data_IF_254819061484
#
_entry.id   IF_254819061484
#
_cell.length_a   1.000
_cell.length_b   1.000
_cell.length_c   1.000
_cell.angle_alpha   90.00
_cell.angle_beta   90.00
_cell.angle_gamma   90.00
#
_symmetry.space_group_name_H-M   'P 1'
#
loop_
_entity.id
_entity.type
_entity.pdbx_description
1 polymer ?
#
# COMPACT_ATOMS: atom_id res chain seq x y z
N UNK A 1 25.60 -67.31 15.28
CA UNK A 1 24.43 -66.59 16.55
C UNK A 1 24.52 -64.92 16.38
N UNK A 2 23.52 -64.29 16.58
CA UNK A 2 22.33 -64.02 16.93
C UNK A 2 21.71 -63.39 15.96
N UNK A 3 20.40 -63.80 14.76
CA UNK A 3 19.00 -63.63 15.54
C UNK A 3 18.34 -62.95 15.87
N UNK A 4 17.32 -62.21 14.56
CA UNK A 4 16.05 -61.80 14.91
C UNK A 4 15.86 -60.86 15.73
N UNK A 5 15.52 -59.51 15.79
CA UNK A 5 13.82 -59.24 15.75
C UNK A 5 13.46 -57.81 15.10
N UNK A 6 12.30 -57.50 14.87
CA UNK A 6 11.63 -56.60 13.85
C UNK A 6 10.92 -55.63 14.73
N UNK A 7 10.23 -54.61 14.06
CA UNK A 7 9.05 -53.22 14.75
C UNK A 7 8.35 -53.64 15.89
N UNK A 8 8.65 -52.89 16.39
CA UNK A 8 7.30 -51.53 16.85
C UNK A 8 7.17 -50.54 16.34
N UNK A 9 5.99 -49.85 16.16
CA UNK A 9 5.36 -48.63 15.85
C UNK A 9 4.72 -47.74 16.61
N UNK A 10 4.91 -46.72 16.86
CA UNK A 10 4.22 -45.25 18.21
C UNK A 10 4.53 -44.14 17.69
N UNK A 11 3.58 -43.29 17.57
CA UNK A 11 3.43 -41.97 17.34
C UNK A 11 4.03 -40.51 17.97
N UNK A 12 4.67 -40.07 17.52
CA UNK A 12 5.47 -38.62 18.36
C UNK A 12 4.83 -37.08 17.33
N UNK A 13 4.21 -36.78 17.01
CA UNK A 13 4.03 -35.33 15.99
C UNK A 13 3.16 -34.67 17.09
N UNK A 14 2.95 -33.03 16.59
CA UNK A 14 2.39 -32.03 16.59
C UNK A 14 2.27 -32.08 18.66
N UNK A 15 3.19 -31.05 19.17
CA UNK A 15 3.24 -30.81 20.30
C UNK A 15 3.91 -29.07 20.64
N UNK A 16 4.33 -28.69 19.81
CA UNK A 16 5.10 -27.24 19.97
C UNK A 16 4.58 -26.22 18.82
N UNK A 17 3.32 -25.59 19.45
CA UNK A 17 3.04 -24.16 18.84
C UNK A 17 1.88 -23.61 19.36
N UNK A 18 1.89 -24.02 20.74
CA UNK A 18 1.04 -23.64 21.71
C UNK A 18 0.74 -23.01 23.33
N UNK A 19 2.94 -22.00 22.91
CA UNK A 19 2.78 -21.22 23.78
C UNK A 19 3.19 -20.22 23.60
N UNK A 20 2.01 -19.24 22.97
CA UNK A 20 2.95 -17.53 22.60
C UNK A 20 1.22 -16.76 22.97
N UNK A 21 0.10 -17.40 23.51
CA UNK A 21 -1.12 -16.55 23.70
C UNK A 21 -1.46 -17.04 25.13
N UNK A 22 -0.94 -16.25 26.14
CA UNK A 22 -1.27 -16.66 27.33
C UNK A 22 -0.68 -15.35 28.16
N UNK A 23 0.18 -14.59 28.30
CA UNK A 23 1.11 -13.71 28.57
C UNK A 23 0.33 -12.09 28.37
N UNK A 24 -0.92 -11.97 28.64
CA UNK A 24 -1.59 -10.32 27.99
C UNK A 24 -3.28 -10.26 28.51
N UNK A 25 -3.83 -10.96 29.37
CA UNK A 25 -4.59 -10.71 30.46
C UNK A 25 -4.39 -10.54 32.10
N UNK A 26 -3.49 -11.76 32.49
CA UNK A 26 -2.83 -11.07 33.92
C UNK A 26 -2.00 -10.33 34.47
N UNK A 27 -2.49 -8.50 34.20
CA UNK A 27 -2.24 -7.34 35.16
C UNK A 27 -2.99 -6.07 35.22
N UNK A 28 -3.78 -6.76 36.33
CA UNK A 28 -4.80 -5.77 37.29
C UNK A 28 -5.17 -6.46 38.89
N UNK A 29 -4.91 -5.69 39.56
CA UNK A 29 -4.68 -5.64 41.21
C UNK A 29 -4.27 -6.65 41.90
N UNK A 30 -4.18 -6.65 43.36
CA UNK A 30 -3.31 -6.39 44.42
C UNK A 30 -3.51 -7.46 45.78
N UNK A 31 -3.03 -8.39 46.23
CA UNK A 31 -3.32 -8.35 47.16
C UNK A 31 -4.74 -9.38 48.20
N UNK A 32 -4.93 -9.81 49.26
CA UNK A 32 -4.35 -10.20 50.55
C UNK A 32 -4.74 -11.84 51.12
N UNK A 33 -3.79 -12.30 51.56
CA UNK A 33 -3.46 -13.36 52.42
C UNK A 33 -4.72 -14.60 52.67
N UNK A 34 -4.40 -15.76 52.33
CA UNK A 34 -4.39 -16.92 52.84
C UNK A 34 -5.56 -17.45 54.10
N UNK A 35 -6.15 -18.54 53.86
CA UNK A 35 -5.71 -19.71 54.70
C UNK A 35 -6.52 -20.57 54.16
N UNK A 36 -6.33 -22.52 54.32
CA UNK A 36 -6.58 -23.35 53.93
C UNK A 36 -7.96 -23.84 54.94
N UNK A 37 -8.92 -25.25 54.54
CA UNK A 37 -8.88 -26.01 54.88
C UNK A 37 -9.74 -27.05 54.22
N UNK A 38 -10.01 -28.70 54.70
CA UNK A 38 -10.64 -29.96 53.61
C UNK A 38 -11.70 -30.19 53.92
N UNK A 39 -12.58 -30.43 52.38
CA UNK A 39 -13.62 -30.65 52.65
C UNK A 39 -13.78 -31.75 51.28
N UNK A 40 -14.91 -32.97 51.16
CA UNK A 40 -15.42 -34.15 50.55
C UNK A 40 -16.66 -34.27 50.42
N UNK A 41 -17.01 -35.12 49.04
CA UNK A 41 -18.20 -35.48 49.11
C UNK A 41 -19.28 -34.78 48.38
N UNK A 42 -20.26 -34.93 47.82
CA UNK A 42 -20.54 -36.31 47.06
C UNK A 42 -22.38 -35.87 46.41
N UNK A 43 -22.93 -36.83 45.67
CA UNK A 43 -23.97 -36.51 45.45
C UNK A 43 -24.93 -35.82 44.68
N UNK A 44 -25.27 -36.08 43.81
CA UNK A 44 -26.13 -36.47 42.96
C UNK A 44 -27.71 -36.26 43.23
N UNK A 45 -28.35 -35.77 42.28
CA UNK A 45 -30.11 -35.79 41.90
C UNK A 45 -30.34 -35.78 40.14
N UNK A 46 -31.79 -36.07 40.21
CA UNK A 46 -31.68 -36.09 38.65
C UNK A 46 -33.10 -35.56 38.37
N UNK A 47 -33.48 -35.14 36.93
CA UNK A 47 -34.53 -34.72 36.69
C UNK A 47 -35.93 -33.64 36.88
N UNK A 48 -37.04 -33.29 36.69
CA UNK A 48 -37.55 -33.98 35.32
C UNK A 48 -38.20 -32.55 35.01
N UNK A 49 -38.97 -32.20 33.73
CA UNK A 49 -39.84 -31.32 33.01
C UNK A 49 -40.77 -30.54 33.45
N UNK A 50 -41.32 -29.43 32.93
CA UNK A 50 -42.80 -28.84 32.58
C UNK A 50 -43.01 -27.31 32.25
N UNK A 51 -44.15 -27.34 31.68
CA UNK A 51 -44.28 -26.44 30.69
C UNK A 51 -45.30 -25.17 31.22
N UNK A 52 -45.61 -24.49 30.78
CA UNK A 52 -46.84 -23.51 30.43
C UNK A 52 -47.33 -22.14 30.96
N UNK A 53 -47.79 -21.18 30.31
CA UNK A 53 -48.50 -20.43 29.86
C UNK A 53 -48.79 -19.02 30.31
N UNK A 54 -49.45 -18.02 29.78
CA UNK A 54 -50.24 -17.34 29.81
C UNK A 54 -50.05 -15.93 30.78
N UNK A 55 -50.47 -14.59 30.73
CA UNK A 55 -51.32 -13.91 29.98
C UNK A 55 -51.13 -12.22 30.04
N UNK A 56 -50.92 -11.28 28.77
CA UNK A 56 -52.42 -10.80 28.49
C UNK A 56 -52.50 -10.18 27.47
N UNK A 57 -54.21 -10.16 26.96
CA UNK A 57 -54.18 -8.86 25.95
C UNK A 57 -54.65 -7.74 26.68
N UNK A 58 -55.19 -6.57 26.12
CA UNK A 58 -56.03 -5.68 24.59
C UNK A 58 -55.53 -4.39 24.54
N UNK A 59 -55.33 -4.00 23.28
CA UNK A 59 -56.25 -3.28 22.06
C UNK A 59 -55.97 -1.91 21.68
N UNK A 60 -54.91 -1.80 20.29
CA UNK A 60 -55.94 -1.54 19.35
C UNK A 60 -56.63 -0.72 18.83
N UNK A 61 -56.45 -0.56 17.51
CA UNK A 61 -57.22 0.50 16.38
C UNK A 61 -56.70 1.67 16.24
N UNK A 62 -56.88 2.71 15.15
CA UNK A 62 -57.45 2.81 13.86
C UNK A 62 -56.52 3.74 12.92
N UNK A 63 -56.67 2.93 11.81
CA UNK A 63 -56.85 3.88 10.59
C UNK A 63 -56.01 4.89 10.22
N UNK A 64 -54.64 4.89 9.03
CA UNK A 64 -55.01 4.60 7.27
C UNK A 64 -55.11 6.12 7.00
N UNK A 65 -54.38 6.50 5.91
CA UNK A 65 -55.09 7.06 4.99
C UNK A 65 -54.28 8.61 4.42
N UNK A 66 -53.75 9.04 3.95
CA UNK A 66 -53.88 10.04 2.40
C UNK A 66 -54.22 11.38 2.22
N UNK A 67 -53.42 12.87 2.17
CA UNK A 67 -53.54 12.72 0.79
C UNK A 67 -51.72 13.65 0.52
N UNK A 68 -51.72 14.12 -0.38
CA UNK A 68 -50.49 14.78 -0.92
C UNK A 68 -50.97 15.48 -2.32
N UNK A 69 -50.15 16.81 -2.72
CA UNK A 69 -49.56 17.98 -2.13
C UNK A 69 -49.99 18.70 -3.53
N UNK A 70 -49.74 20.48 -3.06
CA UNK A 70 -50.12 21.56 -4.04
C UNK A 70 -49.37 22.80 -3.24
N UNK A 71 -48.07 23.53 -4.02
CA UNK A 71 -47.64 24.57 -4.90
C UNK A 71 -48.72 25.37 -4.21
N UNK A 72 -47.70 27.11 -4.09
CA UNK A 72 -46.68 27.24 -5.59
C UNK A 72 -46.17 28.94 -4.84
N UNK A 73 -45.10 28.81 -4.77
CA UNK A 73 -44.11 29.72 -5.36
C UNK A 73 -44.05 31.67 -4.78
N UNK A 74 -43.13 32.26 -5.01
CA UNK A 74 -42.98 34.03 -5.13
C UNK A 74 -42.42 34.56 -3.72
N UNK A 75 -41.56 35.67 -3.89
CA UNK A 75 -39.98 35.79 -4.40
C UNK A 75 -39.09 36.62 -4.00
N UNK A 76 -38.45 37.36 -4.55
CA UNK A 76 -36.96 38.76 -4.11
C UNK A 76 -37.97 39.72 -3.38
N UNK A 77 -37.34 40.73 -2.67
CA UNK A 77 -35.66 40.87 -2.68
C UNK A 77 -35.48 41.48 -1.48
N UNK A 78 -34.23 42.22 -1.57
CA UNK A 78 -33.63 43.41 -1.73
C UNK A 78 -32.40 43.96 0.14
N UNK A 79 -31.90 44.31 0.41
CA UNK A 79 -30.29 44.47 1.22
C UNK A 79 -30.48 45.68 2.00
N UNK A 80 -29.29 45.90 3.03
CA UNK A 80 -28.55 47.19 3.49
C UNK A 80 -29.52 48.12 4.79
N UNK A 81 -29.05 47.78 6.07
CA UNK A 81 -28.04 48.67 6.21
C UNK A 81 -27.36 48.21 7.25
N UNK A 82 -26.48 49.57 8.02
CA UNK A 82 -25.06 48.78 8.84
C UNK A 82 -25.07 50.43 9.96
N UNK A 83 -23.96 50.27 10.94
CA UNK A 83 -23.35 51.14 11.89
C UNK A 83 -24.43 51.28 13.01
N UNK A 84 -23.98 51.66 14.73
CA UNK A 84 -22.40 51.74 14.71
C UNK A 84 -23.13 51.76 16.63
N UNK A 85 -22.22 51.51 17.23
CA UNK A 85 -21.41 52.48 18.43
C UNK A 85 -20.39 51.78 18.95
N UNK A 86 -19.37 52.57 19.62
CA UNK A 86 -18.53 52.33 20.39
C UNK A 86 -18.32 52.81 21.88
N UNK A 87 -17.40 52.41 22.94
CA UNK A 87 -17.37 52.92 23.77
C UNK A 87 -16.07 52.23 24.83
N UNK A 88 -14.78 53.39 25.50
CA UNK A 88 -13.55 52.26 25.94
C UNK A 88 -13.81 52.71 27.31
N UNK A 89 -12.43 52.41 28.02
CA UNK A 89 -11.59 53.33 29.49
C UNK A 89 -12.25 52.89 30.63
N UNK A 90 -11.51 52.75 31.50
CA UNK A 90 -9.96 52.63 31.64
C UNK A 90 -9.50 51.57 32.94
N UNK A 91 -8.34 51.99 33.09
CA UNK A 91 -7.61 51.25 34.00
C UNK A 91 -7.50 51.81 35.57
N UNK A 92 -6.76 51.04 36.54
CA UNK A 92 -6.11 51.14 37.65
C UNK A 92 -6.09 49.87 39.14
N UNK A 93 -4.83 49.13 39.71
CA UNK A 93 -3.32 49.81 39.40
C UNK A 93 -2.54 48.43 40.02
N UNK A 94 -1.51 48.70 39.95
CA UNK A 94 -0.24 47.78 40.55
C UNK A 94 0.02 47.25 41.88
N UNK A 95 0.67 46.12 42.09
CA UNK A 95 1.48 46.44 42.90
C UNK A 95 2.86 45.13 42.21
N UNK A 96 4.25 45.44 42.74
CA UNK A 96 5.55 44.87 41.83
C UNK A 96 6.37 43.48 42.53
N UNK A 97 6.99 42.84 41.56
CA UNK A 97 7.97 41.95 42.33
C UNK A 97 8.72 41.79 40.78
N UNK A 98 9.73 42.02 40.83
CA UNK A 98 11.01 41.12 39.84
C UNK A 98 10.89 40.17 39.39
N UNK A 99 11.00 39.22 38.29
CA UNK A 99 12.18 38.64 37.93
C UNK A 99 12.51 38.54 36.71
N UNK A 100 13.58 38.95 36.07
CA UNK A 100 13.68 38.57 34.73
C UNK A 100 14.21 37.89 34.26
N UNK A 101 13.64 37.37 32.90
CA UNK A 101 14.45 36.26 32.24
C UNK A 101 13.86 36.86 30.61
N UNK A 102 15.01 36.89 29.62
CA UNK A 102 14.85 37.26 28.43
C UNK A 102 14.39 35.68 27.80
N UNK A 103 13.80 35.60 26.72
CA UNK A 103 14.04 33.99 26.28
C UNK A 103 13.66 34.53 24.55
N UNK A 104 14.78 35.09 24.22
CA UNK A 104 15.61 34.86 23.01
C UNK A 104 14.19 34.57 21.40
N UNK A 105 14.17 35.31 20.57
CA UNK A 105 13.85 34.81 19.42
C UNK A 105 14.73 33.89 18.47
N UNK A 106 14.81 32.65 18.91
CA UNK A 106 15.38 32.18 18.11
C UNK A 106 15.56 31.68 16.65
N UNK A 107 16.12 32.40 16.05
CA UNK A 107 16.27 32.21 14.38
C UNK A 107 16.91 30.56 13.95
N UNK A 108 16.28 29.98 13.68
CA UNK A 108 16.29 28.52 13.73
C UNK A 108 17.52 28.34 12.17
N UNK A 109 18.57 28.57 12.43
CA UNK A 109 19.33 28.06 10.91
C UNK A 109 19.56 26.71 10.83
N UNK A 110 19.15 26.88 9.06
CA UNK A 110 19.18 25.44 8.89
C UNK A 110 20.48 25.50 7.99
N UNK A 111 21.20 24.57 8.16
CA UNK A 111 21.89 23.87 7.27
C UNK A 111 22.01 22.73 6.14
N UNK A 112 22.55 22.79 4.85
CA UNK A 112 22.55 21.67 3.80
C UNK A 112 23.19 20.13 4.33
N UNK A 113 22.42 19.37 4.30
CA UNK A 113 22.73 17.49 5.06
C UNK A 113 22.19 16.84 3.58
N UNK A 114 22.61 15.83 3.87
CA UNK A 114 22.43 14.80 3.05
C UNK A 114 22.39 13.30 3.62
N UNK A 115 21.21 12.72 3.49
CA UNK A 115 21.04 11.26 4.13
C UNK A 115 21.90 10.16 3.80
N UNK A 116 22.57 9.45 4.68
CA UNK A 116 23.62 8.90 4.65
C UNK A 116 23.13 6.96 4.81
N UNK A 117 22.22 7.02 4.88
CA UNK A 117 20.86 5.72 4.62
C UNK A 117 20.21 5.27 3.82
N UNK A 118 19.98 4.36 3.11
CA UNK A 118 19.38 3.65 2.10
C UNK A 118 17.83 4.59 2.29
N UNK A 119 17.19 4.74 3.31
CA UNK A 119 16.04 5.38 3.69
C UNK A 119 16.02 5.34 5.30
N UNK A 120 15.07 6.88 5.10
CA UNK A 120 15.03 7.76 6.84
C UNK A 120 13.78 8.19 6.71
N UNK A 121 12.97 7.46 8.00
CA UNK A 121 11.48 7.96 7.92
C UNK A 121 11.64 9.14 8.94
N UNK A 122 10.90 10.39 8.08
CA UNK A 122 10.50 11.74 8.62
C UNK A 122 9.43 11.81 9.52
N UNK A 123 9.35 12.08 10.75
CA UNK A 123 7.89 11.96 11.74
C UNK A 123 7.88 13.20 12.52
N UNK A 124 6.49 13.29 13.01
CA UNK A 124 6.20 14.58 13.48
C UNK A 124 6.75 15.59 14.49
N UNK A 125 7.22 14.14 15.55
CA UNK A 125 8.06 14.91 16.77
C UNK A 125 9.44 14.41 16.45
N UNK A 126 10.54 14.86 17.57
CA UNK A 126 11.68 14.72 17.99
C UNK A 126 11.41 13.02 18.61
N UNK A 127 11.12 11.83 17.79
CA UNK A 127 11.19 10.71 18.76
C UNK A 127 10.54 9.73 17.89
N UNK A 128 11.06 8.40 18.30
CA UNK A 128 10.52 7.27 17.76
C UNK A 128 9.17 6.84 18.05
N UNK A 129 8.40 7.72 18.83
CA UNK A 129 7.16 8.00 19.06
C UNK A 129 6.11 8.17 18.25
N UNK A 130 6.46 9.34 17.61
CA UNK A 130 5.79 10.41 16.52
C UNK A 130 5.40 9.62 15.48
N UNK A 131 4.82 9.85 14.70
CA UNK A 131 3.83 8.96 13.32
C UNK A 131 4.91 9.57 12.58
N UNK A 132 5.11 8.62 11.24
CA UNK A 132 5.98 8.95 10.32
C UNK A 132 4.96 9.63 9.15
N UNK A 133 5.36 10.61 8.97
CA UNK A 133 4.80 11.69 7.89
C UNK A 133 5.51 11.38 6.81
N UNK A 134 6.50 11.09 6.51
CA UNK A 134 7.42 10.78 4.99
C UNK A 134 8.40 10.29 5.14
N UNK A 135 9.05 10.01 3.96
CA UNK A 135 10.41 9.34 4.01
C UNK A 135 11.18 10.04 3.18
N UNK A 136 12.84 9.86 3.64
CA UNK A 136 13.77 10.74 2.55
C UNK A 136 14.88 9.37 2.33
N UNK A 137 15.10 9.51 1.07
CA UNK A 137 16.27 8.27 0.69
C UNK A 137 17.96 8.88 0.45
N UNK A 138 18.71 7.94 0.93
CA UNK A 138 20.42 8.12 0.56
C UNK A 138 20.35 9.31 -0.55
N UNK A 139 21.27 9.95 -0.21
CA UNK A 139 21.73 11.54 -1.18
C UNK A 139 20.55 12.68 -1.48
N UNK A 140 19.49 12.38 -0.37
CA UNK A 140 18.17 13.38 -0.62
C UNK A 140 18.79 14.67 0.12
N UNK A 141 18.66 15.31 -0.92
CA UNK A 141 19.44 17.39 -0.09
C UNK A 141 18.13 17.58 0.86
N UNK A 142 18.41 17.82 2.26
CA UNK A 142 17.39 18.10 2.91
C UNK A 142 18.19 19.70 3.87
N UNK A 143 17.37 20.42 4.00
CA UNK A 143 17.88 21.81 4.72
C UNK A 143 17.55 21.22 6.31
N UNK A 144 18.37 20.67 7.41
CA UNK A 144 18.49 20.87 8.66
C UNK A 144 18.49 22.01 9.51
N UNK A 145 18.00 21.50 10.42
CA UNK A 145 18.63 22.61 11.88
C UNK A 145 19.75 22.31 12.20
N UNK A 146 20.58 23.53 12.65
CA UNK A 146 21.92 23.40 13.24
C UNK A 146 21.93 22.81 15.01
N UNK A 147 21.00 23.49 15.45
CA UNK A 147 20.17 23.01 17.10
C UNK A 147 19.95 21.80 16.69
N UNK A 148 20.24 20.42 17.58
CA UNK A 148 19.50 19.09 17.28
C UNK A 148 19.02 18.97 19.29
N UNK A 149 17.78 18.49 19.74
CA UNK A 149 17.24 18.14 20.68
C UNK A 149 18.41 16.99 21.35
N UNK A 150 18.19 17.34 22.78
CA UNK A 150 19.10 16.70 23.45
C UNK A 150 19.11 14.66 23.03
N UNK A 151 18.27 14.56 22.80
CA UNK A 151 17.92 12.94 22.23
C UNK A 151 18.25 13.19 20.46
N UNK A 152 19.20 13.68 19.86
CA UNK A 152 20.07 13.92 18.91
C UNK A 152 19.46 13.70 17.44
N UNK A 153 17.81 14.82 17.68
CA UNK A 153 16.59 14.13 16.63
C UNK A 153 16.66 16.02 16.27
N UNK A 154 16.69 16.63 14.43
CA UNK A 154 16.55 17.47 14.04
C UNK A 154 15.27 17.62 13.53
N UNK A 155 15.33 19.13 13.46
CA UNK A 155 13.94 19.58 12.36
C UNK A 155 14.88 19.84 11.06
N UNK A 156 14.17 18.69 10.10
CA UNK A 156 14.26 19.07 8.56
C UNK A 156 12.91 19.60 7.78
N UNK A 157 13.33 20.46 6.90
CA UNK A 157 12.87 20.89 5.47
C UNK A 157 13.41 20.63 4.24
N UNK A 158 12.09 20.30 3.42
CA UNK A 158 12.93 20.28 1.60
C UNK A 158 11.22 20.83 1.23
N UNK A 159 11.42 20.91 0.12
CA UNK A 159 10.34 21.64 -0.83
C UNK A 159 9.09 21.30 -1.28
N UNK A 160 8.76 19.89 -0.30
CA UNK A 160 7.65 18.97 -0.07
C UNK A 160 7.01 19.05 1.01
N UNK A 161 8.26 18.68 1.96
CA UNK A 161 7.78 17.64 3.17
C UNK A 161 8.78 18.77 4.65
N UNK A 162 7.92 18.85 5.96
CA UNK A 162 8.44 19.30 7.00
C UNK A 162 7.97 18.13 8.24
N UNK A 163 9.41 17.78 8.98
CA UNK A 163 9.29 16.77 10.18
C UNK A 163 10.85 16.77 10.98
N UNK A 164 10.88 15.74 11.26
CA UNK A 164 11.92 15.49 12.33
C UNK A 164 12.69 14.03 11.70
N UNK A 165 14.27 14.08 12.22
CA UNK A 165 14.65 12.79 11.91
C UNK A 165 16.05 12.71 12.48
N UNK A 166 16.59 11.47 13.19
CA UNK A 166 18.02 11.63 13.99
C UNK A 166 19.14 11.77 13.27
N UNK A 167 19.60 12.84 13.76
CA UNK A 167 21.17 13.87 13.15
C UNK A 167 22.02 12.42 12.76
N UNK A 168 22.36 11.25 13.42
CA UNK A 168 23.22 10.40 12.90
C UNK A 168 22.70 9.44 11.20
N UNK A 169 21.82 9.87 11.03
CA UNK A 169 21.35 9.48 9.69
C UNK A 169 21.68 10.51 8.55
N UNK A 170 22.36 11.51 8.98
CA UNK A 170 22.59 12.93 7.85
C UNK A 170 24.17 12.79 8.09
N UNK A 171 24.96 13.82 6.28
CA UNK A 171 26.35 13.63 6.53
C UNK A 171 26.17 15.17 5.54
N UNK A 172 27.44 15.86 5.99
CA UNK A 172 27.56 16.68 4.59
C UNK A 172 28.29 16.70 3.85
N UNK A 173 28.19 15.24 2.90
CA UNK A 173 28.54 14.95 1.75
C UNK A 173 27.95 14.05 1.34
N UNK A 174 27.88 13.66 0.28
CA UNK A 174 26.89 12.67 -0.53
C UNK A 174 27.49 11.40 -0.48
N UNK A 175 26.93 10.48 -0.40
CA UNK A 175 27.44 8.96 0.02
C UNK A 175 27.61 8.33 -1.35
N UNK A 176 29.21 7.94 -1.59
CA UNK A 176 29.53 7.70 -2.79
C UNK A 176 28.86 5.91 -3.00
N UNK A 177 28.12 5.17 -3.13
CA UNK A 177 27.83 3.78 -3.59
C UNK A 177 28.29 3.26 -4.02
N UNK A 178 29.43 2.57 -3.81
CA UNK A 178 29.95 1.76 -4.12
C UNK A 178 29.34 0.27 -5.19
N UNK A 179 29.56 -0.15 -6.10
CA UNK A 179 29.13 -1.15 -6.70
C UNK A 179 29.35 -2.13 -5.87
N UNK A 180 28.64 -3.43 -5.81
CA UNK A 180 29.06 -4.56 -5.69
C UNK A 180 29.95 -4.96 -6.44
N UNK A 181 30.85 -6.29 -6.33
CA UNK A 181 31.44 -7.14 -6.90
C UNK A 181 30.69 -8.44 -6.95
N UNK A 182 31.03 -9.07 -7.98
CA UNK A 182 30.14 -10.43 -8.26
C UNK A 182 30.59 -11.61 -7.38
N UNK A 183 30.33 -12.36 -6.53
CA UNK A 183 30.84 -13.13 -5.79
C UNK A 183 31.22 -14.55 -6.48
N UNK A 184 32.27 -15.45 -6.80
CA UNK A 184 32.64 -16.26 -7.39
C UNK A 184 31.65 -17.34 -6.91
N UNK A 185 31.14 -18.48 -7.64
CA UNK A 185 31.10 -19.44 -7.50
C UNK A 185 31.66 -20.71 -7.93
N UNK A 186 32.09 -21.98 -7.03
CA UNK A 186 32.30 -23.12 -7.66
C UNK A 186 32.10 -23.70 -8.74
N UNK A 187 33.16 -24.50 -9.28
CA UNK A 187 33.15 -25.02 -9.93
C UNK A 187 33.45 -26.20 -10.06
N UNK A 188 32.54 -27.59 -10.10
CA UNK A 188 33.39 -28.73 -10.28
C UNK A 188 33.68 -29.13 -11.75
N UNK A 189 33.99 -30.35 -11.73
CA UNK A 189 34.98 -30.61 -12.88
C UNK A 189 33.76 -31.93 -13.30
N UNK A 190 33.97 -32.01 -14.65
CA UNK A 190 34.00 -32.84 -15.80
C UNK A 190 34.29 -32.31 -16.86
N UNK A 191 34.41 -33.65 -18.24
CA UNK A 191 35.73 -33.60 -19.09
C UNK A 191 34.87 -33.87 -20.28
N UNK A 192 36.03 -33.07 -21.32
CA UNK A 192 36.45 -33.81 -22.39
C UNK A 192 37.16 -33.31 -23.30
N UNK A 193 37.75 -33.97 -24.68
CA UNK A 193 38.43 -33.06 -25.27
C UNK A 193 37.93 -33.29 -26.82
N UNK A 194 38.15 -31.73 -27.51
CA UNK A 194 38.90 -32.06 -28.56
C UNK A 194 39.02 -30.74 -29.38
N UNK A 195 39.70 -30.72 -30.14
CA UNK A 195 40.58 -29.85 -31.51
C UNK A 195 40.11 -29.21 -32.48
N UNK A 196 40.36 -27.99 -32.75
CA UNK A 196 40.68 -27.78 -34.72
C UNK A 196 40.85 -26.01 -34.63
N UNK A 197 41.87 -25.86 -35.51
CA UNK A 197 42.49 -24.41 -35.70
C UNK A 197 41.84 -23.69 -37.01
N UNK A 198 41.68 -22.40 -36.51
CA UNK A 198 41.41 -20.94 -37.82
C UNK A 198 40.24 -21.28 -38.36
N UNK A 199 39.30 -20.19 -39.13
CA UNK A 199 40.28 -19.05 -39.77
C UNK A 199 39.60 -17.69 -39.42
N UNK A 200 40.10 -16.41 -39.63
CA UNK A 200 39.66 -15.48 -40.08
C UNK A 200 39.42 -15.13 -41.40
N UNK A 201 38.06 -14.38 -42.31
CA UNK A 201 38.40 -13.99 -43.44
C UNK A 201 37.49 -12.77 -43.27
N UNK A 202 38.52 -11.45 -44.28
CA UNK A 202 37.85 -10.35 -44.27
C UNK A 202 36.87 -10.78 -45.78
N UNK A 203 35.38 -9.96 -45.76
CA UNK A 203 35.32 -9.19 -47.26
C UNK A 203 34.42 -8.20 -47.28
N UNK A 204 34.67 -6.84 -48.42
CA UNK A 204 34.72 -5.73 -48.08
C UNK A 204 33.23 -5.45 -48.80
N UNK A 205 32.28 -4.32 -47.89
CA UNK A 205 31.56 -3.22 -48.89
C UNK A 205 30.79 -3.78 -50.29
N UNK A 206 29.94 -3.83 -50.33
CA UNK A 206 28.78 -3.27 -51.59
C UNK A 206 28.32 -1.73 -50.99
N UNK A 207 28.86 -1.08 -51.77
CA UNK A 207 28.09 0.57 -51.86
C UNK A 207 26.50 0.35 -52.61
N UNK A 208 25.67 0.25 -52.26
CA UNK A 208 24.12 0.92 -53.33
C UNK A 208 23.77 2.23 -52.46
N UNK A 209 24.04 3.38 -53.67
CA UNK A 209 23.35 4.66 -53.01
C UNK A 209 22.01 4.68 -53.68
N UNK A 210 21.06 4.98 -52.42
CA UNK A 210 19.50 5.19 -52.47
C UNK A 210 19.47 6.73 -51.81
N UNK A 211 19.17 7.66 -52.52
CA UNK A 211 18.75 8.90 -52.15
C UNK A 211 16.88 8.15 -51.53
N UNK A 212 16.67 8.79 -50.57
CA UNK A 212 15.29 9.39 -49.75
C UNK A 212 15.34 9.76 -48.86
N UNK A 213 14.43 10.95 -48.55
CA UNK A 213 14.83 12.52 -47.99
C UNK A 213 13.97 12.33 -46.80
N UNK A 214 14.75 11.55 -45.73
CA UNK A 214 14.38 11.66 -44.33
C UNK A 214 14.57 13.61 -44.00
N UNK A 215 13.21 14.16 -44.20
CA UNK A 215 13.40 15.02 -43.07
C UNK A 215 13.40 14.87 -41.79
N UNK A 216 14.61 15.17 -41.27
CA UNK A 216 14.85 15.15 -40.01
C UNK A 216 13.87 16.02 -38.96
N UNK A 217 12.41 15.41 -38.44
CA UNK A 217 11.51 15.92 -37.81
C UNK A 217 12.61 15.46 -36.23
N UNK A 218 12.91 17.18 -35.70
CA UNK A 218 13.57 16.98 -34.13
C UNK A 218 12.90 17.31 -33.66
N UNK A 219 12.24 16.04 -33.68
CA UNK A 219 11.78 15.38 -32.20
C UNK A 219 11.41 16.35 -30.79
N UNK A 220 10.33 17.14 -30.58
CA UNK A 220 10.41 17.53 -29.11
C UNK A 220 10.58 17.19 -28.67
N UNK A 221 11.50 17.05 -27.16
CA UNK A 221 11.58 16.37 -25.99
C UNK A 221 10.02 15.75 -25.15
N UNK A 222 9.74 14.63 -24.98
CA UNK A 222 8.70 14.27 -24.62
C UNK A 222 8.30 15.15 -23.08
N UNK A 223 7.02 15.71 -23.42
CA UNK A 223 6.07 16.53 -22.37
C UNK A 223 6.04 16.03 -21.01
N UNK A 224 6.16 14.41 -20.87
CA UNK A 224 5.89 14.15 -19.57
C UNK A 224 6.13 12.80 -19.84
N UNK A 225 5.58 11.29 -19.08
CA UNK A 225 6.52 10.13 -18.59
C UNK A 225 5.81 9.23 -19.57
N UNK A 226 4.01 9.86 -20.01
CA UNK A 226 3.38 8.90 -20.81
C UNK A 226 3.85 8.75 -22.45
N UNK A 227 4.21 10.25 -22.51
CA UNK A 227 5.06 10.68 -23.95
C UNK A 227 6.56 9.76 -24.37
N UNK A 228 6.56 9.00 -23.13
CA UNK A 228 8.31 8.20 -23.59
C UNK A 228 7.56 6.71 -23.63
N UNK A 229 6.34 6.42 -23.65
CA UNK A 229 5.96 4.71 -23.73
C UNK A 229 5.80 4.57 -24.83
N UNK A 230 5.95 3.10 -25.80
CA UNK A 230 6.04 3.46 -27.22
C UNK A 230 4.58 1.93 -27.48
N UNK A 231 4.31 1.19 -26.62
CA UNK A 231 3.25 0.02 -26.37
C UNK A 231 2.23 0.46 -26.32
N UNK A 232 1.76 1.85 -25.38
CA UNK A 232 0.30 2.41 -25.07
C UNK A 232 -0.24 3.10 -25.75
N UNK A 233 -0.38 2.79 -27.50
CA UNK A 233 -0.90 3.42 -28.37
C UNK A 233 -2.08 3.44 -28.61
N UNK A 234 -2.59 1.51 -28.04
CA UNK A 234 -4.11 1.28 -28.17
C UNK A 234 -5.02 1.86 -27.18
N UNK A 235 -4.27 2.48 -26.07
CA UNK A 235 -4.95 2.80 -24.97
C UNK A 235 -4.97 4.60 -24.51
N UNK A 236 -6.49 4.89 -23.80
CA UNK A 236 -6.49 6.89 -23.65
C UNK A 236 -6.52 6.95 -22.38
N UNK A 237 -6.16 5.70 -21.73
CA UNK A 237 -5.95 5.83 -19.75
C UNK A 237 -4.67 5.38 -19.61
N UNK A 238 -3.99 5.75 -18.67
CA UNK A 238 -2.89 5.07 -18.31
C UNK A 238 -3.05 5.14 -16.86
N UNK A 239 -2.53 4.40 -16.05
CA UNK A 239 -2.16 4.15 -14.43
C UNK A 239 -0.35 3.73 -14.82
N UNK A 240 0.51 4.83 -14.29
CA UNK A 240 1.78 4.75 -14.19
C UNK A 240 2.48 4.50 -12.83
N UNK A 241 3.16 3.25 -12.45
CA UNK A 241 3.76 3.16 -11.10
C UNK A 241 4.94 3.16 -10.99
N UNK A 242 5.54 4.35 -10.55
CA UNK A 242 7.74 4.11 -10.53
C UNK A 242 8.01 3.91 -9.25
N UNK A 243 9.06 3.33 -9.18
CA UNK A 243 10.25 3.20 -8.42
C UNK A 243 11.51 3.82 -8.58
N UNK A 244 12.04 4.25 -7.51
CA UNK A 244 13.69 4.33 -7.64
C UNK A 244 14.93 3.03 -7.69
N UNK A 245 13.87 2.17 -8.22
CA UNK A 245 14.46 0.80 -7.95
C UNK A 245 14.10 -0.62 -7.57
N UNK A 246 14.49 -1.46 -8.15
CA UNK A 246 13.33 -3.07 -8.24
C UNK A 246 13.30 -3.27 -6.06
N UNK A 247 14.34 -2.58 -5.63
CA UNK A 247 14.24 -2.97 -4.35
C UNK A 247 13.35 -2.05 -2.99
N UNK A 248 12.80 -1.26 -3.46
CA UNK A 248 12.05 -0.09 -2.17
C UNK A 248 10.68 -0.45 -2.84
N UNK A 249 9.35 -0.30 -1.77
CA UNK A 249 8.22 -0.05 -1.57
C UNK A 249 7.46 1.16 -2.01
N UNK A 250 8.27 2.03 -1.99
CA UNK A 250 7.92 3.54 -1.91
C UNK A 250 7.60 3.92 -3.53
N UNK A 251 6.43 4.35 -3.65
CA UNK A 251 6.68 4.35 -5.70
C UNK A 251 5.77 5.70 -5.81
N UNK A 252 5.95 6.46 -7.08
CA UNK A 252 5.14 6.95 -7.59
C UNK A 252 4.79 6.91 -8.78
N UNK A 253 3.03 7.09 -8.13
CA UNK A 253 1.59 6.80 -9.28
C UNK A 253 1.06 8.20 -9.71
N UNK A 254 1.42 8.15 -10.98
CA UNK A 254 0.98 8.92 -11.91
C UNK A 254 -0.58 8.04 -12.83
N UNK A 255 -1.39 9.58 -13.10
CA UNK A 255 -1.99 8.92 -13.77
C UNK A 255 -2.19 9.79 -15.06
N UNK A 256 -2.71 9.32 -16.74
CA UNK A 256 -2.43 10.13 -17.88
C UNK A 256 -3.98 9.69 -18.31
N UNK A 257 -4.22 10.56 -19.08
CA UNK A 257 -5.32 10.63 -20.30
C UNK A 257 -4.78 11.08 -21.41
N UNK A 258 -5.41 10.47 -22.71
CA UNK A 258 -4.57 10.79 -23.80
C UNK A 258 -6.23 11.13 -24.70
N UNK A 259 -5.89 12.59 -25.28
CA UNK A 259 -7.19 13.62 -26.22
C UNK A 259 -7.02 12.53 -27.62
N UNK A 260 -7.79 13.54 -28.14
CA UNK A 260 -8.80 12.93 -29.56
C UNK A 260 -7.21 13.42 -30.35
N UNK A 261 -6.41 14.08 -30.04
CA UNK A 261 -5.00 14.63 -30.86
C UNK A 261 -3.60 13.28 -30.61
N UNK A 262 -4.21 12.68 -29.76
CA UNK A 262 -3.02 11.78 -29.13
C UNK A 262 -1.94 12.01 -28.38
N UNK A 263 -2.15 13.65 -27.40
CA UNK A 263 -0.95 13.57 -26.89
C UNK A 263 -1.63 12.80 -25.27
N UNK A 264 -0.81 12.96 -24.14
CA UNK A 264 -1.09 12.45 -23.04
C UNK A 264 -1.00 13.95 -21.81
N UNK A 265 -2.29 13.81 -21.11
CA UNK A 265 -2.54 14.60 -19.89
C UNK A 265 -2.47 14.22 -18.45
N UNK A 266 -1.09 14.84 -17.98
CA UNK A 266 -1.20 13.74 -16.70
C UNK A 266 -2.53 14.58 -15.89
N UNK A 267 -3.14 13.19 -15.05
CA UNK A 267 -4.62 13.83 -14.67
C UNK A 267 -3.74 14.05 -13.07
N UNK A 268 -3.73 12.56 -12.67
CA UNK A 268 -2.70 12.71 -10.85
C UNK A 268 -1.52 12.56 -11.50
N UNK A 269 -1.06 12.72 -9.93
CA UNK A 269 0.62 12.09 -9.86
C UNK A 269 0.48 12.61 -8.06
N UNK A 270 0.65 11.30 -7.28
CA UNK A 270 0.65 10.90 -6.18
C UNK A 270 2.08 10.00 -5.21
N UNK A 271 2.24 9.87 -3.69
CA UNK A 271 2.80 9.15 -3.39
C UNK A 271 2.14 8.06 -3.16
N UNK A 272 2.56 6.52 -3.74
CA UNK A 272 2.22 5.32 -3.43
C UNK A 272 2.80 4.66 -2.85
N UNK A 273 2.27 2.68 -3.37
CA UNK A 273 3.39 1.85 -2.44
C UNK A 273 2.97 0.37 -3.16
N UNK A 274 4.40 -0.35 -3.26
CA UNK A 274 4.20 -1.66 -3.77
C UNK A 274 4.44 -2.73 -2.83
N UNK A 275 4.33 -3.87 -2.90
CA UNK A 275 5.28 -4.99 -2.20
C UNK A 275 6.04 -4.87 -1.00
N UNK A 276 6.58 -4.82 -0.22
CA UNK A 276 7.48 -5.30 0.46
C UNK A 276 9.34 -5.19 0.62
N UNK A 277 9.09 -5.76 -0.47
CA UNK A 277 10.18 -6.51 -1.22
C UNK A 277 10.90 -5.61 -2.75
N UNK A 278 9.59 -5.06 -3.18
CA UNK A 278 10.13 -4.33 -4.06
C UNK A 278 9.24 -4.58 -5.27
N UNK A 279 9.76 -4.52 -6.77
CA UNK A 279 9.59 -4.95 -8.33
C UNK A 279 10.19 -6.19 -7.98
N UNK A 280 9.38 -7.01 -9.06
CA UNK A 280 9.89 -8.51 -9.34
C UNK A 280 9.27 -8.99 -11.03
N UNK A 281 10.41 -9.24 -12.18
CA UNK A 281 10.41 -8.92 -13.43
C UNK A 281 9.87 -10.90 -13.47
N UNK A 282 10.29 -11.79 -12.06
CA UNK A 282 9.92 -13.26 -12.15
C UNK A 282 9.28 -13.25 -11.12
N UNK A 283 8.15 -13.01 -10.94
CA UNK A 283 7.54 -12.72 -9.31
C UNK A 283 6.86 -14.36 -9.21
N UNK A 284 7.11 -14.55 -7.93
CA UNK A 284 7.05 -16.07 -7.30
C UNK A 284 5.99 -15.80 -6.24
N UNK A 285 4.91 -16.86 -5.64
CA UNK A 285 3.61 -16.51 -4.37
C UNK A 285 4.50 -16.19 -3.46
N UNK A 286 3.85 -15.05 -2.59
CA UNK A 286 4.24 -15.16 -1.28
C UNK A 286 5.30 -14.28 -1.11
N UNK A 287 6.25 -13.81 -2.14
CA UNK A 287 7.37 -13.20 -2.56
C UNK A 287 7.51 -12.07 -1.97
N UNK A 288 6.78 -10.93 -1.44
CA UNK A 288 6.33 -9.94 -1.41
C UNK A 288 6.42 -8.89 -2.04
N UNK A 289 6.54 -9.29 -3.25
CA UNK A 289 7.14 -8.24 -4.17
C UNK A 289 5.61 -7.82 -5.01
N UNK A 290 5.80 -6.54 -6.15
CA UNK A 290 4.81 -6.57 -6.97
C UNK A 290 5.20 -6.79 -8.52
N UNK A 291 4.78 -7.38 -9.45
CA UNK A 291 5.33 -7.71 -10.39
C UNK A 291 5.18 -6.45 -11.63
N UNK A 292 6.56 -6.46 -12.03
CA UNK A 292 6.51 -5.61 -13.23
C UNK A 292 6.05 -6.10 -14.38
N UNK A 293 5.52 -4.81 -15.24
CA UNK A 293 4.59 -5.37 -16.84
C UNK A 293 3.50 -4.62 -17.49
N UNK A 294 2.78 -4.53 -18.01
CA UNK A 294 1.88 -3.77 -18.38
C UNK A 294 0.68 -4.86 -18.62
N UNK A 295 -0.35 -4.52 -17.59
CA UNK A 295 -1.76 -5.05 -17.40
C UNK A 295 -2.66 -4.31 -17.78
N UNK A 296 -4.20 -4.84 -18.28
CA UNK A 296 -5.35 -4.26 -18.09
C UNK A 296 -6.00 -4.52 -17.07
N UNK A 297 -6.76 -3.29 -16.71
CA UNK A 297 -7.57 -3.38 -15.12
C UNK A 297 -8.58 -4.45 -15.25
N UNK A 298 -8.91 -4.64 -14.53
CA UNK A 298 -10.44 -5.97 -13.88
C UNK A 298 -11.45 -5.59 -13.33
N UNK A 299 -12.12 -6.27 -12.67
CA UNK A 299 -13.12 -5.86 -12.12
C UNK A 299 -12.95 -4.88 -10.68
N UNK A 300 -13.56 -3.73 -10.58
CA UNK A 300 -13.49 -3.06 -9.92
C UNK A 300 -14.42 -3.80 -8.34
N UNK A 301 -14.10 -3.15 -6.87
CA UNK A 301 -14.59 -3.97 -6.06
C UNK A 301 -14.23 -2.82 -4.45
N UNK A 302 -15.16 -3.22 -3.50
CA UNK A 302 -15.48 -2.67 -2.56
C UNK A 302 -16.34 -3.22 -1.45
N UNK A 303 -15.98 -2.62 -0.63
CA UNK A 303 -17.34 -2.74 0.70
C UNK A 303 -18.00 -2.02 1.51
N UNK A 304 -18.14 -0.70 0.45
CA UNK A 304 -19.20 0.42 0.68
C UNK A 304 -19.61 0.71 -0.43
N UNK A 305 -19.30 -0.18 -1.11
CA UNK A 305 -20.83 0.01 -2.30
C UNK A 305 -19.79 0.45 -3.65
N UNK A 306 -20.85 0.59 -4.80
CA UNK A 306 -19.98 1.57 -6.29
C UNK A 306 -19.23 3.02 -5.51
N UNK A 307 -18.25 3.31 -5.71
CA UNK A 307 -17.83 4.85 -5.47
C UNK A 307 -18.28 5.79 -6.57
N UNK A 308 -18.97 5.07 -7.81
CA UNK A 308 -19.04 6.01 -8.97
C UNK A 308 -18.34 5.67 -10.08
N UNK A 309 -17.65 4.08 -9.89
CA UNK A 309 -16.44 3.82 -11.00
C UNK A 309 -17.34 3.50 -12.30
N UNK A 310 -16.88 3.53 -13.70
CA UNK A 310 -17.54 2.70 -15.05
C UNK A 310 -17.18 1.57 -14.96
N UNK A 311 -15.90 0.96 -14.12
CA UNK A 311 -15.48 -0.27 -14.21
C UNK A 311 -16.72 -1.43 -14.03
N UNK A 312 -16.93 -2.62 -14.08
CA UNK A 312 -17.56 -3.69 -13.71
C UNK A 312 -17.25 -3.73 -11.95
N UNK A 313 -18.29 -3.66 -11.23
CA UNK A 313 -18.32 -3.91 -10.16
C UNK A 313 -18.84 -4.87 -9.29
N UNK A 314 -17.90 -5.58 -8.29
CA UNK A 314 -18.42 -6.39 -7.41
C UNK A 314 -18.07 -5.85 -5.56
N UNK A 315 -19.20 -5.87 -5.38
CA UNK A 315 -19.26 -6.26 -3.66
C UNK A 315 -18.87 -6.74 -3.18
N UNK A 316 -17.71 -6.87 -1.93
CA UNK A 316 -17.27 -7.61 -1.01
C UNK A 316 -18.64 -7.98 0.46
N UNK A 317 -18.68 -9.01 0.41
CA UNK A 317 -19.54 -9.95 1.94
C UNK A 317 -18.39 -10.38 2.62
N UNK A 318 -18.80 -10.46 3.66
CA UNK A 318 -17.88 -11.33 5.21
C UNK A 318 -17.51 -12.95 4.20
N UNK A 319 -18.05 -13.29 3.47
CA UNK A 319 -18.13 -14.52 2.47
C UNK A 319 -17.17 -14.61 1.50
N UNK A 320 -16.63 -13.62 1.13
CA UNK A 320 -15.70 -13.23 0.08
C UNK A 320 -14.24 -13.69 0.29
N UNK A 321 -13.60 -14.15 -0.83
CA UNK A 321 -12.02 -15.15 -0.83
C UNK A 321 -11.27 -14.74 -2.05
N UNK A 322 -10.08 -14.95 -1.85
CA UNK A 322 -9.28 -14.93 -3.40
C UNK A 322 -8.58 -15.85 -2.68
N UNK A 323 -8.26 -16.92 -3.61
CA UNK A 323 -7.59 -18.32 -3.12
C UNK A 323 -5.74 -17.90 -3.27
N UNK A 324 -5.43 -18.19 -2.53
CA UNK A 324 -3.56 -17.98 -3.04
C UNK A 324 -2.94 -19.90 -2.89
N UNK A 325 -3.51 -20.32 -2.30
CA UNK A 325 -3.01 -21.63 -2.30
C UNK A 325 -2.88 -22.53 -3.86
N UNK A 326 -1.70 -22.54 -4.45
CA UNK A 326 -1.21 -22.77 -5.48
C UNK A 326 -1.42 -24.32 -5.85
N UNK A 327 -2.13 -25.22 -5.12
CA UNK A 327 -2.20 -26.45 -5.24
C UNK A 327 -3.76 -26.35 -5.47
N UNK A 328 -4.38 -25.58 -5.10
CA UNK A 328 -6.38 -25.57 -4.91
C UNK A 328 -6.55 -25.51 -6.86
N UNK A 329 -7.55 -26.06 -7.00
CA UNK A 329 -8.14 -26.10 -8.55
C UNK A 329 -8.68 -24.49 -8.82
N UNK A 330 -8.68 -23.93 -7.80
CA UNK A 330 -9.60 -22.64 -7.83
C UNK A 330 -8.72 -21.34 -7.37
N UNK A 331 -7.14 -21.60 -7.68
CA UNK A 331 -5.95 -20.91 -7.58
C UNK A 331 -6.16 -19.67 -8.73
N UNK A 332 -5.72 -18.46 -7.73
CA UNK A 332 -5.48 -17.14 -8.20
C UNK A 332 -6.93 -16.76 -8.64
N UNK A 333 -8.25 -17.28 -7.95
CA UNK A 333 -9.51 -16.83 -8.19
C UNK A 333 -10.59 -16.43 -6.85
N UNK A 334 -11.34 -15.90 -7.06
CA UNK A 334 -12.52 -15.21 -6.34
C UNK A 334 -13.51 -16.11 -5.74
N UNK A 335 -13.63 -16.69 -4.94
CA UNK A 335 -14.86 -17.51 -4.80
C UNK A 335 -15.81 -16.82 -3.28
N UNK A 336 -16.46 -17.90 -3.14
CA UNK A 336 -17.16 -18.05 -1.86
C UNK A 336 -17.08 -19.03 -1.19
N UNK A 337 -16.99 -18.81 0.28
CA UNK A 337 -16.48 -20.08 0.80
C UNK A 337 -17.51 -21.00 1.39
N UNK A 338 -18.79 -20.43 1.88
CA UNK A 338 -20.08 -21.35 1.12
C UNK A 338 -20.19 -21.89 0.68
N UNK A 339 -20.06 -21.58 -0.71
CA UNK A 339 -20.01 -22.16 -2.94
C UNK A 339 -19.47 -23.14 -2.51
N UNK A 340 -17.96 -22.66 -2.54
CA UNK A 340 -17.41 -23.88 -2.49
C UNK A 340 -16.61 -24.65 -1.40
N UNK A 341 -17.27 -25.07 -0.13
CA UNK A 341 -16.96 -25.19 1.25
C UNK A 341 -15.04 -26.01 1.71
N UNK A 342 -14.52 -24.56 1.24
CA UNK A 342 -13.06 -23.93 2.08
C UNK A 342 -12.21 -24.89 0.86
N UNK A 343 -12.20 -25.48 0.10
CA UNK A 343 -11.35 -26.12 -0.60
C UNK A 343 -9.90 -26.11 -1.18
N UNK A 344 -9.34 -25.35 -0.20
CA UNK A 344 -7.87 -24.64 -0.73
C UNK A 344 -6.86 -24.86 0.96
N UNK A 345 -6.10 -24.75 1.21
CA UNK A 345 -5.01 -24.91 2.19
C UNK A 345 -5.09 -23.43 2.85
N UNK A 346 -5.03 -22.02 1.57
CA UNK A 346 -5.04 -20.65 2.01
C UNK A 346 -5.78 -20.17 1.04
N UNK A 347 -6.37 -18.83 1.75
CA UNK A 347 -6.79 -17.95 0.88
C UNK A 347 -7.13 -16.22 1.25
N UNK A 348 -6.56 -15.33 0.58
CA UNK A 348 -7.05 -14.14 1.06
C UNK A 348 -8.21 -13.51 1.31
N UNK A 349 -8.49 -13.19 2.70
CA UNK A 349 -10.23 -12.52 3.02
C UNK A 349 -9.88 -11.56 2.36
N UNK A 350 -11.20 -10.99 1.51
CA UNK A 350 -11.45 -10.07 1.01
C UNK A 350 -12.51 -9.04 1.85
N UNK A 351 -12.76 -9.45 3.03
CA UNK A 351 -13.46 -8.65 4.16
C UNK A 351 -12.48 -7.68 4.85
N UNK A 352 -11.54 -7.14 4.31
CA UNK A 352 -10.58 -6.08 5.09
C UNK A 352 -10.77 -4.38 5.00
N UNK A 353 -10.56 -3.73 5.47
CA UNK A 353 -10.78 -2.12 5.69
C UNK A 353 -9.55 -1.65 4.13
N UNK A 354 -8.57 -2.38 4.30
CA UNK A 354 -7.79 -2.03 3.06
C UNK A 354 -8.46 -2.19 1.38
N UNK A 355 -9.41 -3.09 1.32
CA UNK A 355 -10.15 -3.13 0.76
C UNK A 355 -11.25 -2.81 0.30
N UNK A 356 -11.76 -1.60 1.00
CA UNK A 356 -13.19 -0.75 1.41
C UNK A 356 -13.35 -0.25 0.01
N UNK A 357 -12.27 -0.24 -1.06
CA UNK A 357 -12.36 0.17 -2.47
C UNK A 357 -11.00 -0.52 -3.02
N UNK A 358 -11.18 -0.90 -4.45
CA UNK A 358 -10.03 -1.43 -4.76
C UNK A 358 -10.32 -1.70 -6.58
N UNK A 359 -9.45 -2.45 -7.52
CA UNK A 359 -9.88 -2.96 -8.48
C UNK A 359 -8.89 -3.96 -8.84
N UNK A 360 -9.01 -4.78 -9.69
CA UNK A 360 -8.00 -6.47 -9.54
C UNK A 360 -6.89 -5.70 -11.08
N UNK A 361 -5.63 -5.77 -10.56
CA UNK A 361 -4.56 -5.70 -11.65
C UNK A 361 -4.77 -7.11 -12.63
N UNK A 362 -4.79 -6.81 -13.81
CA UNK A 362 -4.98 -8.96 -14.55
C UNK A 362 -3.68 -9.44 -14.63
N UNK A 363 -2.87 -9.68 -13.35
CA UNK A 363 -1.61 -10.00 -13.15
C UNK A 363 -2.21 -12.05 -12.88
N UNK A 364 -1.42 -12.75 -13.83
CA UNK A 364 -1.05 -14.44 -13.40
C UNK A 364 -2.96 -14.47 -13.99
N UNK A 365 -3.62 -14.06 -14.85
CA UNK A 365 -5.08 -14.48 -15.35
C UNK A 365 -5.19 -15.68 -15.95
N UNK A 366 -4.18 -16.74 -16.06
CA UNK A 366 -3.88 -17.97 -16.91
C UNK A 366 -3.81 -18.89 -15.51
N UNK A 367 -4.07 -18.13 -14.11
CA UNK A 367 -3.94 -18.91 -12.97
C UNK A 367 -2.78 -20.31 -12.73
N UNK A 368 -1.64 -19.43 -13.51
CA UNK A 368 -0.37 -20.06 -13.62
C UNK A 368 -0.18 -20.72 -11.94
N UNK A 369 0.26 -21.71 -11.16
CA UNK A 369 0.62 -21.87 -10.05
C UNK A 369 2.09 -21.65 -9.77
N UNK A 370 1.89 -20.39 -8.19
CA UNK A 370 3.50 -20.08 -7.78
C UNK A 370 3.75 -18.83 -8.31
N UNK A 371 3.08 -18.31 -9.37
CA UNK A 371 3.52 -17.08 -10.24
C UNK A 371 2.82 -15.63 -9.35
N UNK A 372 2.36 -16.13 -7.99
CA UNK A 372 1.32 -14.74 -7.49
C UNK A 372 0.02 -14.65 -8.32
N UNK A 373 -0.79 -14.20 -6.95
CA UNK A 373 -2.39 -14.17 -6.86
C UNK A 373 -2.48 -12.91 -6.51
N UNK A 374 -3.76 -11.95 -6.16
CA UNK A 374 -4.41 -11.23 -5.68
C UNK A 374 -3.96 -10.08 -5.63
N UNK A 375 -3.09 -9.64 -6.89
CA UNK A 375 -2.57 -8.80 -7.35
C UNK A 375 -3.41 -7.46 -7.50
N UNK A 376 -3.68 -6.42 -6.55
CA UNK A 376 -4.72 -5.54 -6.46
C UNK A 376 -4.58 -4.02 -6.47
N UNK A 377 -4.91 -2.98 -7.19
CA UNK A 377 -5.11 -1.62 -6.90
C UNK A 377 -5.70 -1.36 -6.01
N UNK A 378 -5.33 -0.58 -4.75
CA UNK A 378 -6.32 -0.73 -3.26
C UNK A 378 -5.61 0.15 -2.42
N UNK A 379 -6.14 0.89 -0.99
CA UNK A 379 -6.02 1.48 -0.15
C UNK A 379 -4.97 0.80 0.47
N UNK A 380 -4.05 2.16 0.46
CA UNK A 380 -2.62 1.60 1.35
C UNK A 380 -2.04 2.53 1.70
N UNK A 381 -1.15 2.37 3.47
CA UNK A 381 -1.10 3.52 4.31
C UNK A 381 0.44 3.20 4.54
N UNK A 382 0.82 2.41 3.59
CA UNK A 382 2.35 1.05 3.85
C UNK A 382 2.77 0.37 2.56
N UNK A 383 3.48 -0.20 2.77
CA UNK A 383 3.60 -1.28 1.74
C UNK A 383 2.85 -2.59 1.42
N UNK A 384 2.69 -3.00 0.18
CA UNK A 384 1.90 -4.41 0.52
C UNK A 384 2.18 -5.72 0.12
N UNK A 385 1.85 -7.01 0.41
CA UNK A 385 2.62 -7.97 -0.16
C UNK A 385 2.82 -8.69 -1.82
N UNK A 386 2.48 -7.24 -2.10
CA UNK A 386 2.26 -7.55 -3.84
C UNK A 386 1.24 -6.42 -4.59
N UNK A 387 0.37 -6.10 -4.22
CA UNK A 387 -0.74 -5.34 -4.29
C UNK A 387 0.43 -3.96 -5.02
N UNK A 388 -0.39 -2.50 -5.55
CA UNK A 388 0.01 -1.87 -5.38
C UNK A 388 -1.15 -0.92 -4.40
N UNK A 389 -1.02 0.34 -3.92
CA UNK A 389 -2.01 0.82 -2.77
C UNK A 389 -1.16 2.54 -2.79
N UNK A 390 -2.36 3.02 -3.03
CA UNK A 390 -2.49 4.99 -2.55
C UNK A 390 -3.66 5.03 -1.52
N UNK A 391 -3.48 6.77 -0.75
CA UNK A 391 -4.44 6.66 0.08
C UNK A 391 -6.06 6.46 -0.13
N UNK A 392 -6.84 6.33 0.31
CA UNK A 392 -8.57 5.87 0.30
C UNK A 392 -9.09 7.03 -1.11
N UNK A 393 -8.67 8.44 -0.71
CA UNK A 393 -9.42 9.70 -1.60
C UNK A 393 -8.83 9.59 -3.20
N UNK A 394 -7.25 8.71 -2.94
CA UNK A 394 -7.23 8.76 -4.06
C UNK A 394 -7.23 7.21 -5.62
N UNK A 395 -7.80 6.20 -4.11
CA UNK A 395 -8.12 5.14 -5.18
C UNK A 395 -10.02 5.82 -5.18
N UNK A 396 -10.32 6.12 -4.50
CA UNK A 396 -11.73 6.61 -5.59
C UNK A 396 -11.93 7.26 -6.36
N UNK A 397 -10.93 8.25 -6.77
CA UNK A 397 -10.43 9.25 -7.28
C UNK A 397 -10.31 8.67 -8.78
N UNK A 398 -9.32 7.29 -8.66
CA UNK A 398 -8.90 6.67 -9.88
C UNK A 398 -9.98 6.07 -10.63
N UNK A 399 -10.89 4.91 -9.45
CA UNK A 399 -11.74 4.49 -9.80
C UNK A 399 -13.38 5.46 -10.81
N UNK A 400 -12.89 6.60 -10.46
CA UNK A 400 -13.91 7.48 -10.66
C UNK A 400 -13.29 7.64 -12.36
N UNK A 401 -12.51 8.02 -12.44
CA UNK A 401 -11.46 8.78 -13.80
C UNK A 401 -11.54 7.46 -14.42
N UNK A 402 -11.51 6.23 -14.37
CA UNK A 402 -11.70 4.85 -15.01
C UNK A 402 -12.86 4.58 -15.93
N UNK A 403 -12.52 4.43 -17.31
CA UNK A 403 -13.08 4.36 -17.91
C UNK A 403 -13.15 3.10 -19.34
N UNK A 404 -14.16 2.30 -19.28
CA UNK A 404 -13.95 0.97 -19.62
C UNK A 404 -13.31 1.41 -21.85
N UNK A 405 -14.49 2.28 -22.03
CA UNK A 405 -14.22 2.73 -23.08
C UNK A 405 -13.25 3.45 -23.67
N UNK A 406 -12.08 3.82 -22.95
CA UNK A 406 -10.88 4.47 -23.22
C UNK A 406 -9.92 3.03 -23.16
N UNK A 407 -10.26 2.34 -22.81
CA UNK A 407 -9.62 0.93 -22.98
C UNK A 407 -7.74 1.35 -21.77
N UNK A 408 -8.21 1.31 -20.30
CA UNK A 408 -7.30 1.48 -19.36
C UNK A 408 -6.35 0.82 -19.25
N UNK A 409 -5.24 1.33 -19.23
CA UNK A 409 -4.06 -0.12 -18.42
C UNK A 409 -2.92 0.15 -17.26
N UNK A 410 -2.43 -0.32 -16.79
CA UNK A 410 -1.19 0.36 -15.56
C UNK A 410 0.35 -0.58 -16.32
N UNK A 411 0.96 0.11 -15.86
CA UNK A 411 2.34 0.03 -16.23
C UNK A 411 3.05 0.02 -14.94
N UNK A 412 3.85 -0.62 -14.31
CA UNK A 412 4.35 -1.30 -13.40
C UNK A 412 5.60 -1.41 -13.31
N UNK A 413 6.96 -0.86 -12.89
CA UNK A 413 8.25 -0.73 -13.27
C UNK A 413 9.24 0.20 -12.32
N UNK A 414 10.17 -0.07 -12.29
CA UNK A 414 11.51 0.83 -11.75
C UNK A 414 11.86 1.99 -12.86
N UNK A 415 11.96 3.12 -12.67
CA UNK A 415 12.05 4.10 -13.61
C UNK A 415 13.30 3.76 -14.63
N UNK A 416 14.18 2.95 -14.11
CA UNK A 416 15.36 2.44 -14.97
C UNK A 416 14.51 1.40 -16.72
N UNK A 417 13.55 0.77 -15.88
CA UNK A 417 13.05 -0.22 -16.71
C UNK A 417 11.91 0.74 -18.02
N UNK A 418 11.54 2.04 -17.59
CA UNK A 418 10.13 2.89 -18.73
C UNK A 418 10.66 2.16 -19.90
N UNK A 419 11.83 2.69 -20.71
CA UNK A 419 12.36 2.25 -21.70
C UNK A 419 11.89 0.88 -22.58
N UNK A 420 11.39 0.00 -21.47
CA UNK A 420 10.45 -1.66 -22.17
C UNK A 420 9.08 -1.37 -22.99
N UNK A 421 8.74 -0.57 -22.25
CA UNK A 421 6.68 0.16 -22.94
C UNK A 421 6.38 1.01 -23.40
#
# INVERSE_FOLDING_TARGET
MKRKKELIVGAVTIAVFALFIFIMQNNFQTNEDAVADEGKEKETYVEEESEQKEKSEEEKLLSEKETKPETENVKEDSSKRAKEDEVELEQKDKDDTDNNNDDDDKTVSFSKKYVNVSTLNVRSGPGIEHSVVGVVSVNDEIDAAEESHSNGWVQISTNNLKGYVNAKYLSTEKSVVKKPAPTKEKKEEDSEKKEIVSKETNKENKKEEKKDSTSEQKETPPKNDAEKLTTVDGNNQLILVTTNGYGTSSAKVQTFERDSSGNWTQVLNVNGYIGKNGFADNKVEGDGKSPTGKYSIGTAFGRSGNPGTKLSYRAISADDVWVDDSNSKLYNTWQSKEETSDQWDSAENMDIDLYTYGFVINYNTAQTPGKGSAIFFHIANGHTLGCTGVSQQNVVSILKWLDPSKNPVIIQTPESGLSNY
#
